data_IF_907943766740
#
_entry.id   IF_907943766740
#
_cell.length_a   1.000
_cell.length_b   1.000
_cell.length_c   1.000
_cell.angle_alpha   90.00
_cell.angle_beta   90.00
_cell.angle_gamma   90.00
#
_symmetry.space_group_name_H-M   'P 1'
#
loop_
_entity.id
_entity.type
_entity.pdbx_description
1 polymer ?
#
# COMPACT_ATOMS: atom_id res chain seq x y z
N UNK A 1 9.86 0.99 18.94
CA UNK A 1 10.29 1.67 17.96
C UNK A 1 12.19 1.85 18.18
N UNK A 2 12.49 0.83 17.69
CA UNK A 2 14.24 0.93 16.90
C UNK A 2 14.64 1.93 15.62
N UNK A 3 15.23 2.96 16.29
CA UNK A 3 15.95 3.26 15.18
C UNK A 3 17.31 2.85 14.41
N UNK A 4 16.75 2.21 13.55
CA UNK A 4 18.65 1.59 12.91
C UNK A 4 18.26 3.05 12.15
N UNK A 5 19.32 3.50 11.95
CA UNK A 5 20.00 4.40 10.47
C UNK A 5 20.39 3.18 9.48
N UNK A 6 19.44 3.64 8.57
CA UNK A 6 18.79 2.98 6.90
C UNK A 6 19.77 3.81 6.28
N UNK A 7 19.43 5.34 6.26
CA UNK A 7 20.46 6.02 6.19
C UNK A 7 21.18 7.24 7.05
N UNK A 8 22.29 7.63 6.25
CA UNK A 8 23.01 8.35 7.15
C UNK A 8 22.67 9.88 7.09
N UNK A 9 22.70 10.47 8.83
CA UNK A 9 22.03 11.91 8.33
C UNK A 9 22.09 13.16 7.60
N UNK A 10 23.67 13.13 6.88
CA UNK A 10 23.95 13.13 5.88
C UNK A 10 23.15 13.53 4.80
N UNK A 11 22.79 12.43 4.45
CA UNK A 11 21.94 11.61 2.92
C UNK A 11 20.61 12.23 3.39
N UNK A 12 20.04 11.99 4.55
CA UNK A 12 18.50 12.66 4.33
C UNK A 12 18.29 14.25 4.33
N UNK A 13 19.59 14.70 4.49
CA UNK A 13 19.55 16.41 5.06
C UNK A 13 20.10 16.72 3.40
N UNK A 14 20.54 15.95 3.01
CA UNK A 14 20.94 16.66 1.26
C UNK A 14 19.74 16.34 0.48
N UNK A 15 18.66 14.87 0.68
CA UNK A 15 17.98 14.63 -0.33
C UNK A 15 16.72 15.51 0.10
N UNK A 16 16.57 16.39 1.41
CA UNK A 16 15.71 17.15 2.19
C UNK A 16 16.15 18.56 0.97
N UNK A 17 17.49 18.82 1.18
CA UNK A 17 17.80 20.18 0.24
C UNK A 17 17.38 19.90 -1.23
N UNK A 18 17.90 18.87 -1.98
CA UNK A 18 18.05 18.86 -3.29
C UNK A 18 16.72 18.97 -3.99
N UNK A 19 15.60 18.42 -3.18
CA UNK A 19 13.87 17.81 -3.88
C UNK A 19 13.08 19.67 -2.59
N UNK A 20 13.77 20.22 -1.97
CA UNK A 20 12.86 21.03 -1.32
C UNK A 20 11.94 20.87 -0.68
N UNK A 21 12.10 19.34 0.12
CA UNK A 21 11.12 18.87 0.97
C UNK A 21 11.04 19.68 2.84
N UNK A 22 10.03 19.79 3.26
CA UNK A 22 9.31 20.11 4.50
C UNK A 22 10.50 19.29 5.59
N UNK A 23 9.80 17.92 5.54
CA UNK A 23 10.70 16.94 6.05
C UNK A 23 10.83 15.16 5.20
N UNK A 24 11.60 14.91 6.10
CA UNK A 24 11.69 13.63 5.29
C UNK A 24 12.33 12.30 6.66
N UNK A 25 11.95 11.61 6.93
CA UNK A 25 12.39 10.68 7.94
C UNK A 25 11.97 8.80 7.40
N UNK A 26 13.49 8.30 8.09
CA UNK A 26 13.24 6.37 7.96
C UNK A 26 12.91 5.52 8.66
N UNK A 27 12.10 5.37 9.19
CA UNK A 27 11.90 4.13 10.41
C UNK A 27 11.90 3.40 10.04
N UNK A 28 12.11 1.97 10.60
CA UNK A 28 11.78 0.59 10.71
C UNK A 28 11.35 0.44 12.22
N UNK A 29 10.34 -0.60 11.80
CA UNK A 29 9.06 -1.25 12.43
C UNK A 29 9.75 -2.42 13.07
N UNK A 30 10.65 -2.88 14.05
CA UNK A 30 10.65 -4.25 13.82
C UNK A 30 9.86 -5.40 13.99
N UNK A 31 8.77 -5.08 14.55
CA UNK A 31 7.73 -5.86 15.09
C UNK A 31 6.65 -6.29 14.02
N UNK A 32 6.75 -5.72 13.03
CA UNK A 32 6.25 -6.09 11.73
C UNK A 32 6.94 -6.06 10.47
N UNK A 33 8.34 -5.94 10.11
CA UNK A 33 9.86 -6.26 9.41
C UNK A 33 9.28 -5.09 8.57
N UNK A 34 8.91 -4.28 9.25
CA UNK A 34 8.34 -2.77 8.15
C UNK A 34 9.19 -1.70 8.27
N UNK A 35 9.65 -0.72 6.53
CA UNK A 35 10.47 0.16 6.53
C UNK A 35 9.31 0.96 6.06
N UNK A 36 9.56 2.68 6.27
CA UNK A 36 8.29 3.31 6.70
C UNK A 36 9.32 4.86 5.99
N UNK A 37 8.98 5.21 5.29
CA UNK A 37 9.75 6.69 4.40
C UNK A 37 8.16 7.61 4.15
N UNK A 38 8.57 8.98 5.71
CA UNK A 38 7.63 9.55 6.00
C UNK A 38 8.30 11.15 4.81
N UNK A 39 7.38 11.23 4.22
CA UNK A 39 7.88 12.85 3.51
C UNK A 39 7.23 13.88 3.70
N UNK A 40 7.33 15.11 4.38
CA UNK A 40 6.57 16.07 3.82
C UNK A 40 6.45 16.74 2.96
N UNK A 41 5.99 16.83 2.01
CA UNK A 41 5.86 18.25 0.68
C UNK A 41 5.54 19.55 1.17
N UNK A 42 6.10 20.24 0.45
CA UNK A 42 5.26 21.88 0.40
C UNK A 42 4.21 22.16 0.45
N UNK A 43 3.99 21.39 -1.14
CA UNK A 43 2.87 21.67 -1.96
C UNK A 43 2.60 20.53 -2.82
N UNK A 44 1.14 20.36 -3.41
CA UNK A 44 0.69 19.02 -4.46
C UNK A 44 1.52 19.31 -5.36
N UNK A 45 1.73 20.61 -5.80
CA UNK A 45 2.80 20.92 -7.26
C UNK A 45 4.37 20.70 -7.22
N UNK A 46 5.06 20.89 -5.87
CA UNK A 46 5.67 19.89 -5.33
C UNK A 46 6.39 18.62 -5.16
N UNK A 47 5.15 17.76 -4.60
CA UNK A 47 4.34 16.45 -4.88
C UNK A 47 4.87 16.13 -6.29
N UNK A 48 4.12 16.61 -6.96
CA UNK A 48 3.93 16.24 -8.48
C UNK A 48 5.33 16.36 -9.21
N UNK A 49 6.07 17.23 -8.86
CA UNK A 49 7.47 17.52 -9.61
C UNK A 49 8.42 16.07 -8.38
N UNK A 50 8.49 16.02 -7.86
CA UNK A 50 9.74 15.35 -6.79
C UNK A 50 9.11 14.30 -6.52
N UNK A 51 7.80 13.37 -6.49
CA UNK A 51 7.67 11.99 -5.75
C UNK A 51 8.41 10.72 -7.03
N UNK A 52 8.50 11.17 -8.05
CA UNK A 52 8.96 10.59 -9.10
C UNK A 52 10.83 10.34 -8.67
N UNK A 53 11.36 11.19 -8.61
CA UNK A 53 12.79 11.53 -8.29
C UNK A 53 13.31 11.43 -7.11
N UNK A 54 12.35 11.80 -5.95
CA UNK A 54 12.58 11.02 -4.14
C UNK A 54 12.29 9.55 -4.68
N UNK A 55 11.34 8.88 -5.12
CA UNK A 55 11.32 7.74 -5.10
C UNK A 55 12.47 7.00 -5.53
N UNK A 56 12.81 7.46 -6.39
CA UNK A 56 13.85 6.75 -7.40
C UNK A 56 15.39 7.04 -6.78
N UNK A 57 15.91 8.05 -6.00
CA UNK A 57 16.79 8.67 -4.93
C UNK A 57 16.69 7.29 -4.15
N UNK A 58 15.56 7.21 -3.26
CA UNK A 58 15.45 6.25 -2.13
C UNK A 58 15.46 4.90 -2.41
N UNK A 59 14.99 4.54 -3.56
CA UNK A 59 15.31 3.23 -3.90
C UNK A 59 17.03 2.83 -4.26
N UNK A 60 17.58 4.16 -4.81
CA UNK A 60 19.55 3.67 -4.71
C UNK A 60 19.81 4.10 -3.25
N UNK A 61 19.31 4.56 -2.62
CA UNK A 61 19.76 4.66 -1.02
C UNK A 61 19.53 3.59 -0.13
N UNK A 62 18.44 2.81 -0.46
CA UNK A 62 17.58 1.95 0.65
C UNK A 62 18.00 0.51 0.15
N UNK A 63 18.69 0.07 -1.31
CA UNK A 63 18.61 -1.23 -2.15
C UNK A 63 19.37 -2.05 -1.52
N UNK A 64 20.97 -1.86 -0.88
CA UNK A 64 21.58 -2.33 -0.39
C UNK A 64 21.25 -3.19 1.15
N UNK A 65 20.51 -2.51 1.63
CA UNK A 65 19.28 -2.83 2.50
C UNK A 65 18.63 -4.01 2.79
N UNK A 66 17.91 -3.94 1.78
CA UNK A 66 17.03 -4.43 1.45
C UNK A 66 17.19 -6.07 0.67
N UNK A 67 18.55 -5.95 -0.04
CA UNK A 67 19.13 -7.00 -0.36
C UNK A 67 19.32 -8.33 0.46
N UNK A 68 19.61 -8.07 1.93
CA UNK A 68 19.88 -8.64 2.99
C UNK A 68 18.52 -9.49 3.44
N UNK A 69 17.18 -8.73 3.41
CA UNK A 69 16.54 -9.70 3.59
C UNK A 69 14.93 -9.31 2.36
N UNK A 70 14.61 -10.53 1.61
CA UNK A 70 14.00 -10.81 0.46
C UNK A 70 12.47 -10.39 1.17
N UNK A 71 12.28 -10.59 2.17
CA UNK A 71 10.46 -10.19 2.69
C UNK A 71 10.69 -8.74 3.40
N UNK A 72 11.41 -8.00 3.60
CA UNK A 72 11.67 -6.59 3.99
C UNK A 72 11.20 -5.87 2.75
N UNK A 73 11.79 -6.45 1.55
CA UNK A 73 11.49 -5.50 -0.13
C UNK A 73 9.97 -5.82 -0.03
N UNK A 74 9.51 -6.75 0.38
CA UNK A 74 7.70 -6.17 0.46
C UNK A 74 6.96 -5.37 1.06
N UNK A 75 7.28 -4.99 2.26
CA UNK A 75 7.19 -4.47 3.29
C UNK A 75 7.75 -2.95 3.62
N UNK A 76 8.38 -2.12 2.56
CA UNK A 76 8.27 -0.87 2.15
C UNK A 76 7.41 0.56 1.83
N UNK A 77 7.42 1.35 2.42
CA UNK A 77 6.09 2.15 2.31
C UNK A 77 6.47 3.46 2.29
N UNK A 78 6.27 4.77 1.76
CA UNK A 78 6.42 5.64 1.52
C UNK A 78 5.14 6.51 1.85
N UNK A 79 5.31 7.35 2.50
CA UNK A 79 3.96 7.97 3.13
C UNK A 79 4.32 9.46 3.13
N UNK A 80 3.74 9.77 1.76
CA UNK A 80 3.41 11.60 1.44
C UNK A 80 2.80 11.95 2.45
N UNK A 81 3.06 13.51 2.97
CA UNK A 81 2.12 14.20 4.00
C UNK A 81 2.24 15.77 3.46
N UNK A 82 0.78 16.10 3.01
CA UNK A 82 0.05 17.52 2.60
C UNK A 82 -0.35 18.64 3.69
N UNK A 83 -0.37 19.53 3.32
CA UNK A 83 -0.98 20.61 4.69
C UNK A 83 -2.45 20.64 3.78
N UNK A 84 -2.02 21.11 2.30
CA UNK A 84 -3.28 20.97 1.24
C UNK A 84 -3.94 19.88 0.65
N UNK A 85 -4.88 19.82 -0.18
CA UNK A 85 -5.19 18.88 -0.67
C UNK A 85 -4.58 18.63 -2.16
N UNK A 86 -4.65 17.22 -2.47
CA UNK A 86 -4.54 16.53 -3.32
C UNK A 86 -5.28 15.96 -4.08
N UNK A 87 -5.12 16.35 -5.52
CA UNK A 87 -6.36 15.74 -6.85
C UNK A 87 -6.09 14.34 -6.96
N UNK A 88 -7.41 13.82 -7.30
CA UNK A 88 -7.66 12.33 -7.19
C UNK A 88 -7.34 11.42 -8.19
N UNK A 89 -6.42 12.43 -9.03
CA UNK A 89 -5.52 12.27 -10.43
C UNK A 89 -4.07 12.05 -9.95
N UNK A 90 -3.87 12.65 -9.13
CA UNK A 90 -2.80 12.59 -8.74
C UNK A 90 -1.87 11.51 -7.68
N UNK A 91 -3.15 11.84 -6.69
CA UNK A 91 -3.24 10.23 -5.51
C UNK A 91 -3.04 9.14 -6.31
N UNK A 92 -3.66 9.00 -7.62
CA UNK A 92 -4.02 7.49 -8.11
C UNK A 92 -2.94 7.52 -9.14
N UNK A 93 -2.26 8.28 -9.39
CA UNK A 93 -1.01 7.87 -10.11
C UNK A 93 0.10 7.75 -8.89
N UNK A 94 0.59 8.16 -8.15
CA UNK A 94 1.53 7.76 -7.07
C UNK A 94 0.98 6.29 -6.38
N UNK A 95 -0.27 6.19 -5.54
CA UNK A 95 -0.45 5.33 -5.08
C UNK A 95 -0.49 3.72 -5.66
N UNK A 96 -0.68 3.90 -7.22
CA UNK A 96 -0.73 2.55 -7.92
C UNK A 96 0.84 2.97 -8.70
N UNK A 97 1.74 3.38 -8.52
CA UNK A 97 3.00 3.18 -8.94
C UNK A 97 3.88 2.36 -8.10
N UNK A 98 4.08 0.90 -8.79
CA UNK A 98 4.73 -0.26 -8.38
C UNK A 98 6.16 -0.23 -7.80
N UNK A 99 6.43 0.85 -8.34
CA UNK A 99 8.10 1.03 -8.24
C UNK A 99 8.75 1.15 -6.74
N UNK A 100 9.24 0.55 -6.54
CA UNK A 100 10.25 0.53 -4.70
C UNK A 100 9.47 0.23 -3.84
N UNK A 101 8.20 1.08 -3.70
CA UNK A 101 7.57 1.26 -2.48
C UNK A 101 5.98 1.10 -3.01
N UNK A 102 5.18 0.97 -1.88
CA UNK A 102 3.97 1.01 -1.65
C UNK A 102 3.57 2.88 -1.59
N UNK A 103 3.13 3.43 -1.86
CA UNK A 103 2.82 4.81 -2.06
C UNK A 103 1.82 5.13 -1.07
N UNK A 104 1.39 5.76 -0.26
CA UNK A 104 0.36 6.73 0.31
C UNK A 104 0.55 8.24 0.28
N UNK A 105 -0.68 8.88 0.13
CA UNK A 105 -0.90 10.31 0.75
C UNK A 105 -1.90 10.57 1.53
N UNK A 106 -1.24 11.27 2.08
CA UNK A 106 -2.01 11.45 3.64
C UNK A 106 -2.42 13.34 2.94
N UNK A 107 -3.44 13.75 2.60
CA UNK A 107 -3.68 14.84 2.35
C UNK A 107 -4.65 15.89 3.59
N UNK A 108 -4.23 17.08 3.40
CA UNK A 108 -4.98 17.99 4.34
C UNK A 108 -4.39 17.39 6.02
N UNK A 109 -2.95 17.07 6.01
CA UNK A 109 -2.25 16.68 7.43
C UNK A 109 -1.53 17.84 7.76
N UNK A 110 -2.01 18.18 8.53
CA UNK A 110 -1.80 19.21 9.60
C UNK A 110 -1.28 19.64 10.99
N UNK A 111 -0.67 18.24 10.96
CA UNK A 111 -0.05 17.84 12.42
C UNK A 111 1.38 18.02 12.38
N UNK A 112 2.42 17.77 13.15
CA UNK A 112 4.23 17.90 12.73
C UNK A 112 4.19 15.96 12.31
N UNK A 113 4.94 15.91 12.36
CA UNK A 113 5.42 14.60 12.55
C UNK A 113 6.51 14.21 13.25
N UNK A 114 5.89 14.01 14.47
CA UNK A 114 6.44 13.52 16.13
C UNK A 114 6.34 12.38 15.38
N UNK A 115 6.98 11.32 16.69
CA UNK A 115 6.77 10.11 17.06
C UNK A 115 5.41 9.39 17.21
N UNK A 116 4.94 10.33 17.84
CA UNK A 116 3.45 9.62 18.32
C UNK A 116 2.41 9.70 17.02
N UNK A 117 2.84 10.65 16.15
CA UNK A 117 1.94 11.07 15.30
C UNK A 117 2.33 10.17 14.22
N UNK A 118 3.89 10.03 13.90
CA UNK A 118 4.13 8.90 13.12
C UNK A 118 3.50 7.72 13.39
N UNK A 119 3.60 6.98 14.24
CA UNK A 119 3.10 6.02 15.08
C UNK A 119 1.54 6.01 14.49
N UNK A 120 0.60 7.02 15.04
CA UNK A 120 -0.28 7.16 14.62
C UNK A 120 -1.04 6.79 12.87
N UNK A 121 -0.08 7.24 12.20
CA UNK A 121 0.35 7.22 10.58
C UNK A 121 0.20 6.02 10.03
N UNK A 122 0.95 5.15 10.52
CA UNK A 122 1.53 3.75 10.41
C UNK A 122 0.40 2.91 10.75
N UNK A 123 -0.62 3.03 12.28
CA UNK A 123 -1.67 2.53 12.49
C UNK A 123 -2.80 2.75 11.52
N UNK A 124 -3.09 3.90 11.08
CA UNK A 124 -3.86 4.03 10.15
C UNK A 124 -3.98 3.89 8.81
N UNK A 125 -2.45 3.75 8.16
CA UNK A 125 -2.37 3.44 7.03
C UNK A 125 -2.06 1.59 6.67
N UNK A 126 -1.17 1.48 7.52
CA UNK A 126 -0.47 0.15 7.67
C UNK A 126 -0.99 -1.07 8.35
N UNK A 127 -0.69 -1.15 9.57
CA UNK A 127 -0.90 -1.75 10.33
C UNK A 127 -2.81 -2.22 10.51
N UNK A 128 -3.36 -1.44 10.60
CA UNK A 128 -5.06 -1.40 10.91
C UNK A 128 -5.59 -2.37 12.33
N UNK A 129 -4.29 -1.53 13.03
CA UNK A 129 -4.64 -2.04 14.35
C UNK A 129 -6.25 -1.10 15.21
N UNK A 130 -6.60 -0.40 14.80
CA UNK A 130 -8.15 0.10 14.73
C UNK A 130 -8.92 -0.73 14.69
N UNK A 131 -8.88 -1.89 13.44
CA UNK A 131 -10.06 -2.88 13.12
C UNK A 131 -10.49 -3.74 14.26
N UNK A 132 -11.45 -3.50 14.91
CA UNK A 132 -11.95 -4.55 15.89
C UNK A 132 -12.91 -5.91 15.14
N UNK A 133 -12.33 -7.04 14.96
CA UNK A 133 -13.06 -8.12 14.28
C UNK A 133 -13.81 -8.04 15.31
N UNK A 134 -15.27 -7.86 15.29
CA UNK A 134 -16.21 -8.08 15.68
C UNK A 134 -16.58 -9.70 15.24
N UNK A 135 -17.00 -10.65 17.02
CA UNK A 135 -17.04 -12.14 16.33
C UNK A 135 -18.72 -12.04 15.43
N UNK A 136 -18.36 -12.51 14.28
CA UNK A 136 -19.69 -12.55 13.56
C UNK A 136 -20.20 -13.94 13.94
N UNK A 137 -21.55 -14.29 14.23
CA UNK A 137 -21.28 -15.91 14.54
C UNK A 137 -21.96 -16.22 12.75
N UNK A 138 -21.19 -17.54 12.88
CA UNK A 138 -21.07 -18.73 11.31
C UNK A 138 -22.39 -18.74 10.92
N UNK A 139 -22.89 -17.47 10.21
CA UNK A 139 -24.01 -17.84 9.40
C UNK A 139 -23.49 -19.32 8.33
N UNK A 140 -24.75 -20.41 8.94
CA UNK A 140 -24.77 -21.41 7.90
C UNK A 140 -25.33 -21.47 6.82
N UNK A 141 -25.47 -19.85 6.58
CA UNK A 141 -26.99 -19.96 5.21
C UNK A 141 -25.70 -20.43 3.67
N UNK A 142 -26.26 -21.65 3.27
CA UNK A 142 -25.88 -22.07 2.06
C UNK A 142 -25.76 -21.03 1.11
N UNK A 143 -25.17 -20.24 0.33
CA UNK A 143 -25.23 -19.29 0.14
C UNK A 143 -25.98 -19.77 -1.20
N UNK A 144 -27.06 -18.68 -1.70
CA UNK A 144 -28.24 -18.91 -2.77
C UNK A 144 -28.20 -17.62 -3.71
N UNK A 145 -28.63 -17.96 -4.76
CA UNK A 145 -28.78 -16.99 -5.98
C UNK A 145 -29.83 -17.20 -6.78
N UNK A 146 -30.74 -16.14 -7.00
CA UNK A 146 -31.35 -16.36 -8.20
C UNK A 146 -30.71 -16.13 -9.60
N UNK A 147 -29.13 -15.83 -10.01
CA UNK A 147 -28.78 -16.04 -11.48
C UNK A 147 -28.79 -17.75 -11.72
N UNK A 148 -28.98 -17.11 -12.85
CA UNK A 148 -29.09 -19.05 -13.79
C UNK A 148 -27.70 -19.40 -13.40
N UNK A 149 -26.67 -18.60 -13.10
CA UNK A 149 -24.88 -19.22 -13.82
C UNK A 149 -24.91 -19.76 -12.03
N UNK A 150 -25.45 -19.41 -11.30
CA UNK A 150 -25.81 -20.34 -9.34
C UNK A 150 -26.53 -21.37 -10.04
N UNK A 151 -28.22 -21.71 -10.56
CA UNK A 151 -28.76 -22.12 -11.01
C UNK A 151 -28.13 -23.87 -11.21
N UNK A 152 -27.44 -23.48 -12.38
CA UNK A 152 -26.49 -24.65 -13.19
C UNK A 152 -25.15 -25.27 -12.39
N UNK A 153 -24.98 -24.26 -11.18
CA UNK A 153 -23.71 -24.90 -10.69
C UNK A 153 -23.95 -25.45 -9.33
N UNK A 154 -25.05 -24.97 -8.76
CA UNK A 154 -25.43 -25.68 -7.31
C UNK A 154 -24.94 -27.03 -6.97
N UNK A 155 -25.94 -28.05 -8.60
CA UNK A 155 -25.64 -28.90 -7.74
C UNK A 155 -24.33 -30.23 -8.21
N UNK A 156 -23.14 -29.18 -9.36
CA UNK A 156 -22.20 -29.79 -9.54
C UNK A 156 -21.26 -29.86 -8.46
N UNK A 157 -21.42 -30.98 -7.77
CA UNK A 157 -20.64 -31.23 -6.27
C UNK A 157 -19.63 -31.94 -6.11
N UNK A 158 -19.43 -32.70 -7.84
CA UNK A 158 -18.20 -33.63 -8.47
C UNK A 158 -18.03 -33.25 -9.53
N UNK A 159 -17.17 -32.13 -10.17
CA UNK A 159 -16.63 -32.03 -11.34
C UNK A 159 -15.20 -32.60 -11.75
N UNK A 160 -15.28 -33.52 -12.51
CA UNK A 160 -14.16 -34.63 -12.80
C UNK A 160 -13.63 -33.45 -14.35
N UNK A 161 -12.66 -33.02 -14.82
CA UNK A 161 -12.15 -32.18 -16.14
C UNK A 161 -13.02 -32.86 -16.78
N UNK A 162 -13.42 -33.26 -17.30
CA UNK A 162 -13.69 -34.07 -18.51
C UNK A 162 -15.56 -33.29 -18.58
N UNK A 163 -16.09 -32.64 -17.19
CA UNK A 163 -17.41 -32.22 -17.17
C UNK A 163 -17.36 -31.10 -17.87
N UNK A 164 -16.43 -30.33 -17.15
CA UNK A 164 -15.45 -28.98 -17.17
C UNK A 164 -15.75 -28.22 -18.88
N UNK A 165 -15.43 -29.10 -19.74
CA UNK A 165 -15.40 -28.81 -21.35
C UNK A 165 -16.72 -29.28 -21.77
N UNK A 166 -17.74 -29.91 -21.45
CA UNK A 166 -19.65 -30.09 -21.32
C UNK A 166 -19.95 -28.76 -20.89
N UNK A 167 -19.78 -28.21 -19.85
CA UNK A 167 -20.32 -27.02 -19.28
C UNK A 167 -19.72 -25.91 -20.21
N UNK A 168 -18.77 -25.40 -20.56
CA UNK A 168 -18.12 -24.56 -21.12
C UNK A 168 -18.81 -24.44 -22.34
N UNK A 169 -19.06 -25.35 -23.06
CA UNK A 169 -19.65 -25.24 -24.56
C UNK A 169 -20.85 -25.25 -24.20
N UNK A 170 -22.07 -25.81 -23.46
CA UNK A 170 -23.37 -25.19 -23.23
C UNK A 170 -23.64 -24.03 -22.41
N UNK A 171 -22.43 -23.32 -22.25
CA UNK A 171 -22.34 -21.73 -21.89
C UNK A 171 -22.23 -21.20 -23.02
N UNK A 172 -21.47 -21.25 -23.85
CA UNK A 172 -21.04 -20.47 -25.18
C UNK A 172 -22.68 -20.48 -26.12
N UNK A 173 -23.19 -21.26 -25.98
CA UNK A 173 -24.44 -22.13 -27.07
C UNK A 173 -25.02 -21.11 -26.62
N UNK A 174 -25.20 -20.66 -25.47
CA UNK A 174 -26.40 -19.49 -24.92
C UNK A 174 -26.33 -17.92 -25.05
N UNK A 175 -25.24 -17.70 -25.82
CA UNK A 175 -24.91 -16.49 -25.89
C UNK A 175 -25.05 -16.33 -27.40
N UNK A 176 -25.03 -16.80 -28.16
CA UNK A 176 -26.40 -16.52 -29.60
C UNK A 176 -27.55 -16.02 -29.65
#
# INVERSE_FOLDING_TARGET
MKLIKFLDNKDIEEIKLNYDLNYLKVVKYESYDLIVIFIKEKSSNKLKENWQKTCSVLSESIEDELLIDNFIRWNVYILYTLEEEVSNELKYKIENNTFFARKIIEDRYKLDLTDENIQKLIEKHITFNDIRLIKTSQVNDKYSSDSKVYSELKDLHDINANKIDEILNLLEEGVK
#
